data_IF_003831627227
#
_entry.id   IF_003831627227
#
_cell.length_a   1.000
_cell.length_b   1.000
_cell.length_c   1.000
_cell.angle_alpha   90.00
_cell.angle_beta   90.00
_cell.angle_gamma   90.00
#
_symmetry.space_group_name_H-M   'P 1'
#
loop_
_entity.id
_entity.type
_entity.pdbx_description
1 polymer ?
#
# COMPACT_ATOMS: atom_id res chain seq x y z
N UNK A 1 -15.14 -3.45 19.46
CA UNK A 1 -15.49 -2.31 18.82
C UNK A 1 -16.49 -2.31 17.84
N UNK A 2 -17.69 -2.39 17.88
CA UNK A 2 -18.75 -2.75 16.92
C UNK A 2 -18.18 -2.74 15.11
N UNK A 3 -18.32 -4.08 15.01
CA UNK A 3 -18.49 -4.35 13.52
C UNK A 3 -17.74 -3.33 12.20
N UNK A 4 -16.23 -3.08 12.67
CA UNK A 4 -15.50 -2.58 11.36
C UNK A 4 -15.48 -3.92 10.28
N UNK A 5 -15.93 -4.28 9.25
CA UNK A 5 -15.68 -5.20 8.15
C UNK A 5 -14.53 -4.65 7.42
N UNK A 6 -13.53 -5.09 7.26
CA UNK A 6 -12.37 -4.94 6.05
C UNK A 6 -12.66 -5.71 4.77
N UNK A 7 -12.31 -4.42 4.09
CA UNK A 7 -13.06 -5.55 2.80
C UNK A 7 -11.50 -5.06 1.62
N UNK A 8 -10.34 -4.38 2.14
CA UNK A 8 -9.30 -4.50 1.15
C UNK A 8 -8.16 -3.81 2.09
N UNK A 9 -6.85 -4.37 1.78
CA UNK A 9 -6.03 -4.10 2.03
C UNK A 9 -4.94 -3.20 1.67
N UNK A 10 -4.51 -2.05 2.19
CA UNK A 10 -3.67 -1.39 0.59
C UNK A 10 -2.52 -1.01 1.21
N UNK A 11 -1.34 -1.39 0.69
CA UNK A 11 0.37 -1.26 1.51
C UNK A 11 1.18 -0.53 0.45
N UNK A 12 1.90 0.16 1.20
CA UNK A 12 3.04 1.06 0.68
C UNK A 12 4.19 0.07 0.17
N UNK A 13 4.53 -0.03 -1.31
CA UNK A 13 5.87 -0.32 -0.87
C UNK A 13 6.97 0.12 0.15
N UNK A 14 8.14 -1.10 -0.05
CA UNK A 14 9.09 -1.07 1.09
C UNK A 14 9.88 0.22 0.98
N UNK A 15 10.60 0.98 1.75
CA UNK A 15 11.53 2.05 1.31
C UNK A 15 12.91 2.06 0.09
N UNK A 16 13.06 3.25 -0.43
CA UNK A 16 13.78 3.34 -1.28
C UNK A 16 14.73 4.29 -1.15
N UNK A 17 16.28 4.28 -2.46
CA UNK A 17 17.15 5.61 -1.85
C UNK A 17 16.58 6.94 -1.71
N UNK A 18 15.74 6.74 -2.52
CA UNK A 18 14.57 8.40 -2.82
C UNK A 18 14.02 8.62 -1.87
N UNK A 19 13.49 7.58 -1.01
CA UNK A 19 12.34 7.78 0.19
C UNK A 19 13.66 8.21 1.44
N UNK A 20 14.29 8.08 1.21
CA UNK A 20 15.65 8.63 2.77
C UNK A 20 16.31 10.25 2.18
N UNK A 21 16.55 10.21 0.89
CA UNK A 21 16.70 11.25 0.29
C UNK A 21 15.60 12.73 0.50
N UNK A 22 14.37 12.39 0.62
CA UNK A 22 13.84 13.29 0.39
C UNK A 22 13.20 14.01 -0.95
N UNK A 23 13.06 13.25 -1.98
CA UNK A 23 12.87 13.40 -3.44
C UNK A 23 11.70 13.26 -3.72
N UNK A 24 11.18 13.79 -4.66
CA UNK A 24 9.99 13.55 -5.61
C UNK A 24 10.49 12.44 -6.32
N UNK A 25 10.07 10.81 -6.47
CA UNK A 25 10.18 9.98 -7.47
C UNK A 25 9.87 10.08 -8.62
N UNK A 26 8.14 10.53 -9.08
CA UNK A 26 8.08 10.74 -10.40
C UNK A 26 7.84 9.48 -10.99
N UNK A 27 7.45 8.93 -12.09
CA UNK A 27 7.67 8.31 -12.99
C UNK A 27 9.07 7.14 -12.68
N UNK A 28 10.13 7.54 -11.98
CA UNK A 28 11.10 6.72 -11.57
C UNK A 28 11.07 5.05 -11.12
N UNK A 29 11.58 4.55 -11.35
CA UNK A 29 11.29 3.11 -11.48
C UNK A 29 12.38 2.24 -10.12
N UNK A 30 13.02 3.34 -8.95
CA UNK A 30 14.02 2.55 -8.27
C UNK A 30 13.69 1.17 -7.42
N UNK A 31 14.82 0.37 -7.39
CA UNK A 31 14.52 -0.48 -6.10
C UNK A 31 14.50 -0.03 -5.38
N UNK A 32 13.83 -1.31 -4.10
CA UNK A 32 14.03 -1.21 -2.50
C UNK A 32 15.54 -0.80 -2.28
N UNK A 33 15.95 -0.31 -1.53
CA UNK A 33 17.09 -0.35 -0.30
C UNK A 33 17.14 -1.67 0.84
N UNK A 34 18.34 -1.65 1.26
CA UNK A 34 18.27 -2.66 2.31
C UNK A 34 16.92 -2.46 3.74
N UNK A 35 16.90 -1.38 3.73
CA UNK A 35 15.42 -1.04 4.58
C UNK A 35 13.96 -1.40 3.53
N UNK A 36 13.70 -0.73 3.06
CA UNK A 36 12.93 -1.40 2.17
C UNK A 36 12.84 -2.69 1.84
N UNK A 37 13.88 -3.60 1.88
CA UNK A 37 13.54 -5.13 2.09
C UNK A 37 13.09 -5.58 3.27
N UNK A 38 14.04 -4.62 4.34
CA UNK A 38 13.25 -5.09 5.99
C UNK A 38 11.55 -4.68 5.96
N UNK A 39 11.72 -3.43 5.54
CA UNK A 39 10.19 -3.43 5.76
C UNK A 39 9.10 -4.43 4.74
N UNK A 40 9.69 -4.51 3.43
CA UNK A 40 8.27 -5.79 3.08
C UNK A 40 8.94 -6.76 3.76
N UNK A 41 9.62 -7.72 4.64
CA UNK A 41 9.60 -8.84 5.07
C UNK A 41 8.76 -8.54 6.26
N UNK A 42 8.77 -7.42 7.06
CA UNK A 42 8.12 -7.29 8.06
C UNK A 42 5.96 -7.22 7.68
N UNK A 43 6.34 -6.32 6.37
CA UNK A 43 4.89 -6.92 5.97
C UNK A 43 4.60 -8.18 5.58
N UNK A 44 5.10 -9.26 5.05
CA UNK A 44 5.11 -10.59 4.80
C UNK A 44 4.93 -11.39 6.05
N UNK A 45 5.20 -11.04 7.29
CA UNK A 45 5.19 -11.48 8.57
C UNK A 45 3.91 -11.26 8.88
N UNK A 46 3.27 -9.63 8.77
CA UNK A 46 2.12 -9.24 9.10
C UNK A 46 1.04 -9.32 8.76
N UNK A 47 1.31 -10.14 6.88
CA UNK A 47 0.06 -10.66 6.44
C UNK A 47 -0.01 -12.27 6.53
N UNK A 48 0.75 -13.10 7.44
CA UNK A 48 1.06 -14.37 7.03
C UNK A 48 -0.43 -14.99 7.85
N UNK A 49 -0.64 -14.47 9.31
CA UNK A 49 -2.25 -14.76 9.76
C UNK A 49 -3.25 -14.54 8.96
N UNK A 50 -3.44 -13.03 7.93
CA UNK A 50 -4.55 -12.75 7.33
C UNK A 50 -4.81 -13.75 6.07
N UNK A 51 -5.99 -13.99 6.08
CA UNK A 51 -6.31 -14.56 4.84
C UNK A 51 -6.46 -13.66 3.45
N UNK A 52 -6.02 -13.43 2.87
CA UNK A 52 -6.26 -12.57 1.53
C UNK A 52 -7.01 -13.32 0.06
N UNK A 53 -7.73 -12.90 -0.74
CA UNK A 53 -8.33 -13.63 -1.78
C UNK A 53 -7.44 -13.43 -3.31
N UNK A 54 -6.85 -12.05 -2.97
CA UNK A 54 -5.78 -11.70 -4.23
C UNK A 54 -4.73 -10.99 -3.86
N UNK A 55 -3.43 -10.80 -5.07
CA UNK A 55 -2.36 -9.87 -4.48
C UNK A 55 -2.69 -8.73 -5.53
N UNK A 56 -2.69 -7.91 -5.83
CA UNK A 56 -2.24 -6.70 -7.13
C UNK A 56 -1.51 -5.48 -6.56
N UNK A 57 -0.43 -5.50 -7.55
CA UNK A 57 0.90 -4.45 -7.30
C UNK A 57 1.43 -4.02 -8.47
N UNK A 58 1.15 -2.76 -8.63
CA UNK A 58 1.90 -1.87 -9.15
C UNK A 58 3.19 -2.38 -9.70
N UNK A 59 2.83 -2.37 -11.37
CA UNK A 59 4.49 -3.07 -11.91
C UNK A 59 5.48 -2.49 -11.52
N UNK A 60 5.71 -1.09 -11.06
CA UNK A 60 6.98 -0.68 -10.54
C UNK A 60 7.89 -1.59 -9.78
N UNK A 61 9.02 -2.06 -9.94
CA UNK A 61 9.85 -2.58 -9.27
C UNK A 61 9.96 -2.68 -7.74
N UNK A 62 9.90 -1.41 -7.03
CA UNK A 62 10.09 -1.34 -5.47
C UNK A 62 8.59 -1.68 -5.23
N UNK A 63 7.39 -2.11 -5.93
CA UNK A 63 6.39 -2.56 -5.35
C UNK A 63 5.80 -3.89 -5.83
N UNK A 64 6.26 -4.32 -7.24
CA UNK A 64 6.08 -5.67 -7.24
C UNK A 64 7.27 -6.84 -6.71
N UNK A 65 7.98 -6.06 -6.27
CA UNK A 65 9.45 -7.10 -5.02
C UNK A 65 8.75 -6.75 -3.97
N UNK A 66 8.08 -6.07 -3.39
CA UNK A 66 7.20 -5.91 -1.88
C UNK A 66 6.44 -7.00 -2.44
N UNK A 67 5.32 -6.94 -3.13
CA UNK A 67 4.54 -8.14 -3.64
C UNK A 67 4.76 -9.43 -3.15
N UNK A 68 5.96 -10.12 -4.01
CA UNK A 68 6.32 -10.44 -4.56
C UNK A 68 6.79 -11.28 -3.03
N UNK A 69 7.64 -10.83 -1.91
CA UNK A 69 8.18 -11.05 -0.84
C UNK A 69 7.37 -11.35 0.09
N UNK A 70 5.71 -10.46 0.19
CA UNK A 70 4.33 -11.39 0.86
C UNK A 70 4.04 -12.14 0.19
N UNK A 71 3.85 -12.47 -0.98
CA UNK A 71 3.25 -13.48 -1.56
C UNK A 71 4.29 -15.12 -1.71
N UNK A 72 4.98 -15.07 -1.43
CA UNK A 72 6.16 -16.27 -0.58
C UNK A 72 6.11 -16.25 0.11
N UNK A 73 5.65 -15.51 1.57
CA UNK A 73 5.43 -15.66 3.05
C UNK A 73 4.49 -16.54 2.91
N UNK A 74 3.29 -16.15 2.08
CA UNK A 74 1.99 -17.05 2.64
C UNK A 74 1.77 -17.67 1.75
N UNK A 75 2.67 -17.98 0.36
CA UNK A 75 2.48 -19.83 -0.22
C UNK A 75 3.58 -20.55 0.86
N UNK A 76 4.39 -20.16 1.28
CA UNK A 76 5.04 -21.10 2.26
C UNK A 76 4.24 -21.38 3.31
N UNK A 77 3.70 -20.16 4.03
CA UNK A 77 2.70 -21.02 5.22
C UNK A 77 1.58 -21.69 4.77
N UNK A 78 0.45 -21.65 3.43
CA UNK A 78 -0.47 -22.09 3.21
C UNK A 78 0.40 -23.60 2.89
N UNK A 79 1.32 -24.04 2.31
CA UNK A 79 2.00 -25.46 1.84
C UNK A 79 2.42 -26.27 3.05
N UNK A 80 2.29 -25.70 4.09
CA UNK A 80 2.85 -26.36 5.58
C UNK A 80 1.37 -26.65 6.30
N UNK A 81 0.62 -25.89 5.96
CA UNK A 81 -1.11 -26.28 6.62
C UNK A 81 -1.72 -26.82 5.70
N UNK A 82 -1.30 -26.92 4.42
CA UNK A 82 -1.87 -27.91 2.98
C UNK A 82 -3.49 -26.80 2.93
N UNK A 83 -3.53 -25.68 2.73
CA UNK A 83 -5.05 -24.84 3.27
C UNK A 83 -4.65 -23.91 1.86
N UNK A 84 -4.37 -24.26 0.91
CA UNK A 84 -4.57 -23.56 -0.80
C UNK A 84 -6.03 -22.86 -1.13
N UNK A 85 -6.63 -21.68 -0.49
CA UNK A 85 -8.15 -21.48 -0.94
C UNK A 85 -7.75 -20.69 -2.39
N UNK A 86 -6.85 -19.13 -2.16
CA UNK A 86 -6.33 -18.77 -3.16
C UNK A 86 -5.09 -18.37 -4.34
N UNK A 87 -5.18 -18.56 -5.57
CA UNK A 87 -3.74 -18.04 -6.00
C UNK A 87 -2.94 -16.62 -5.64
N UNK A 88 -2.28 -16.56 -5.02
CA UNK A 88 -1.66 -14.85 -4.40
C UNK A 88 -0.77 -14.45 -5.02
N UNK A 89 -0.22 -15.30 -6.42
CA UNK A 89 0.58 -14.78 -7.22
C UNK A 89 0.22 -13.32 -7.33
N UNK A 90 1.18 -12.08 -7.07
CA UNK A 90 0.70 -11.15 -7.53
C UNK A 90 0.54 -10.70 -9.27
N UNK A 91 -0.56 -9.98 -9.37
CA UNK A 91 -1.34 -9.87 -10.73
C UNK A 91 -0.56 -7.82 -10.75
N UNK A 92 0.39 -7.91 -11.62
CA UNK A 92 0.85 -6.87 -12.13
C UNK A 92 0.07 -5.77 -12.94
N UNK A 93 0.12 -4.52 -12.82
CA UNK A 93 -0.63 -3.45 -13.02
C UNK A 93 -0.29 -2.00 -13.38
N UNK A 94 -0.61 -1.53 -14.55
CA UNK A 94 0.22 -1.12 -14.79
C UNK A 94 -0.59 0.39 -14.20
N UNK A 95 -1.68 0.73 -14.25
CA UNK A 95 -2.68 1.61 -13.68
C UNK A 95 -2.47 2.03 -12.28
N UNK A 96 -1.83 1.42 -11.73
CA UNK A 96 -1.58 1.86 -10.32
C UNK A 96 -0.32 2.34 -9.98
N UNK A 97 0.48 2.41 -11.27
CA UNK A 97 1.95 3.56 -11.05
C UNK A 97 1.48 4.96 -10.04
N UNK A 98 2.38 5.06 -9.57
CA UNK A 98 2.25 6.87 -8.97
C UNK A 98 1.45 7.86 -10.32
N UNK A 99 1.23 8.67 -9.15
CA UNK A 99 1.49 10.30 -10.37
C UNK A 99 2.47 10.40 -10.57
N UNK A 100 2.37 10.44 -11.66
CA UNK A 100 3.26 11.00 -12.73
C UNK A 100 4.21 12.69 -12.88
N UNK A 101 4.68 13.32 -11.82
CA UNK A 101 4.83 14.51 -11.30
C UNK A 101 5.98 15.12 -12.26
N UNK A 102 6.34 15.03 -13.78
CA UNK A 102 7.30 14.87 -14.65
C UNK A 102 7.93 15.46 -14.18
N UNK A 103 8.60 16.73 -14.20
CA UNK A 103 10.48 17.55 -14.29
C UNK A 103 10.16 17.95 -12.80
N UNK A 104 9.05 17.49 -11.76
CA UNK A 104 9.76 17.34 -9.89
C UNK A 104 10.40 16.00 -10.27
N UNK A 105 10.19 15.09 -10.70
CA UNK A 105 11.23 13.49 -10.48
C UNK A 105 12.89 14.13 -10.28
N UNK A 106 12.97 13.22 -9.32
CA UNK A 106 14.17 13.20 -8.33
C UNK A 106 14.62 14.86 -7.99
N UNK A 107 14.05 15.56 -8.21
CA UNK A 107 14.04 17.14 -7.32
C UNK A 107 13.92 16.71 -5.63
N UNK A 108 14.79 17.06 -4.65
CA UNK A 108 14.59 17.39 -3.51
C UNK A 108 13.22 18.35 -3.71
N UNK A 109 12.37 17.62 -2.65
CA UNK A 109 11.09 18.31 -1.66
C UNK A 109 11.34 19.51 -0.61
N UNK A 110 11.49 20.64 -1.51
CA UNK A 110 11.60 21.88 -0.70
C UNK A 110 10.45 22.36 -0.71
N UNK A 111 10.00 23.44 0.04
CA UNK A 111 8.81 24.05 0.53
C UNK A 111 8.36 24.55 -0.86
N UNK A 112 9.40 25.51 -1.45
CA UNK A 112 8.69 26.26 -2.47
C UNK A 112 8.09 24.88 -3.98
N UNK A 113 8.84 24.16 -3.65
CA UNK A 113 8.82 23.31 -4.74
C UNK A 113 7.58 22.22 -4.55
N UNK A 114 7.16 21.90 -3.22
CA UNK A 114 5.81 21.74 -2.19
C UNK A 114 4.50 22.43 -2.57
N UNK A 115 4.89 23.60 -2.59
CA UNK A 115 4.18 25.01 -2.60
C UNK A 115 3.78 24.94 -4.18
N UNK A 116 4.61 24.90 -4.91
CA UNK A 116 4.37 24.82 -7.03
C UNK A 116 3.84 23.48 -6.98
N UNK A 117 4.00 22.45 -6.31
CA UNK A 117 3.28 21.11 -7.01
C UNK A 117 1.62 21.52 -6.60
N UNK A 118 1.32 21.50 -5.16
CA UNK A 118 0.48 21.92 -4.55
C UNK A 118 -0.37 23.43 -5.69
N UNK A 119 -0.14 24.01 -6.93
CA UNK A 119 -0.82 24.50 -7.76
C UNK A 119 -1.16 23.66 -8.67
N UNK A 120 -0.81 22.73 -8.76
CA UNK A 120 -1.64 21.78 -9.77
C UNK A 120 -2.32 20.88 -9.14
N UNK A 121 -2.49 20.72 -7.43
CA UNK A 121 -3.12 19.56 -6.66
C UNK A 121 -4.52 20.75 -7.10
N UNK A 122 -4.22 22.00 -6.81
CA UNK A 122 -5.64 23.14 -6.66
C UNK A 122 -6.43 23.50 -8.06
N UNK A 123 -5.54 23.40 -8.88
CA UNK A 123 -5.97 22.91 -10.56
C UNK A 123 -5.63 21.58 -11.40
N UNK A 124 -6.85 20.95 -10.48
CA UNK A 124 -6.48 19.60 -11.18
C UNK A 124 -6.34 18.85 -12.82
N UNK A 125 -7.18 20.02 -13.53
CA UNK A 125 -6.64 19.77 -15.29
C UNK A 125 -5.69 20.08 -15.78
N UNK A 126 -4.86 20.93 -14.90
CA UNK A 126 -3.92 21.26 -15.39
C UNK A 126 -2.35 20.58 -15.13
N UNK A 127 -1.88 20.04 -16.50
CA UNK A 127 -0.73 18.89 -16.49
C UNK A 127 0.79 19.43 -16.00
N UNK A 128 1.29 18.72 -15.05
CA UNK A 128 2.31 19.12 -14.33
C UNK A 128 3.51 18.85 -15.72
N UNK A 129 4.16 19.59 -16.47
CA UNK A 129 5.23 19.54 -17.12
C UNK A 129 6.25 18.41 -17.18
N UNK A 130 6.13 17.42 -18.42
CA UNK A 130 6.43 16.75 -18.68
C UNK A 130 6.35 15.68 -17.49
N UNK A 131 4.89 15.76 -17.36
CA UNK A 131 4.07 14.36 -16.52
C UNK A 131 2.33 14.84 -17.07
N UNK A 132 1.58 14.13 -15.90
CA UNK A 132 0.43 14.14 -15.82
C UNK A 132 -0.93 15.44 -14.97
N UNK A 133 -1.39 15.38 -15.72
CA UNK A 133 -3.23 16.09 -14.65
C UNK A 133 -3.17 15.21 -13.93
N UNK A 134 -3.67 16.05 -12.24
CA UNK A 134 -4.35 15.20 -11.28
C UNK A 134 -5.36 14.18 -11.67
N UNK A 135 -6.00 15.36 -12.88
CA UNK A 135 -7.65 14.33 -12.97
C UNK A 135 -6.98 13.34 -13.87
N UNK A 136 -6.37 13.18 -14.95
CA UNK A 136 -6.02 12.04 -15.67
C UNK A 136 -5.22 10.76 -14.51
N UNK A 137 -4.34 11.14 -13.33
CA UNK A 137 -4.42 9.98 -12.68
C UNK A 137 -5.51 9.47 -11.71
N UNK A 138 -6.55 10.64 -11.28
CA UNK A 138 -8.07 10.52 -10.62
C UNK A 138 -8.66 8.68 -11.23
N UNK A 139 -8.64 9.59 -13.21
CA UNK A 139 -9.46 8.81 -14.08
C UNK A 139 -8.55 7.34 -14.20
N UNK A 140 -7.29 7.13 -13.94
CA UNK A 140 -6.81 5.82 -14.34
C UNK A 140 -6.60 4.91 -13.25
N UNK A 141 -6.85 5.52 -11.30
CA UNK A 141 -6.93 4.71 -10.52
C UNK A 141 -8.34 4.44 -10.07
N UNK A 142 -8.97 5.42 -9.99
CA UNK A 142 -10.23 5.86 -8.69
C UNK A 142 -10.94 4.10 -9.27
N UNK A 143 -11.51 3.82 -10.30
CA UNK A 143 -12.06 2.59 -11.10
C UNK A 143 -11.36 1.43 -10.49
N UNK A 144 -10.28 1.12 -10.28
CA UNK A 144 -9.25 0.04 -9.46
C UNK A 144 -10.23 -0.49 -8.37
N UNK A 145 -10.20 0.62 -7.59
CA UNK A 145 -10.34 0.86 -6.38
C UNK A 145 -11.75 0.41 -5.94
N UNK A 146 -12.66 0.94 -6.69
CA UNK A 146 -13.77 -0.04 -7.08
C UNK A 146 -13.97 -1.57 -7.56
N UNK A 147 -13.70 -2.05 -8.71
CA UNK A 147 -13.29 -3.34 -8.82
C UNK A 147 -12.53 -4.13 -7.99
N UNK A 148 -11.33 -3.86 -7.11
CA UNK A 148 -10.77 -4.36 -5.78
C UNK A 148 -11.86 -4.75 -4.46
N UNK A 149 -11.94 -3.78 -4.04
CA UNK A 149 -13.31 -3.45 -3.15
C UNK A 149 -14.69 -4.75 -3.55
N UNK A 150 -14.91 -4.55 -4.53
CA UNK A 150 -16.09 -5.54 -5.66
C UNK A 150 -15.32 -6.62 -5.19
N UNK A 151 -14.39 -7.11 -6.06
CA UNK A 151 -13.66 -8.76 -5.72
C UNK A 151 -13.38 -9.27 -4.36
N UNK A 152 -13.13 -8.57 -3.44
CA UNK A 152 -12.55 -8.91 -2.17
C UNK A 152 -14.31 -9.11 -1.61
N UNK A 153 -15.55 -8.63 -1.78
CA UNK A 153 -16.98 -8.60 -1.35
C UNK A 153 -17.24 -9.87 -1.76
N UNK A 154 -17.00 -10.56 -3.31
CA UNK A 154 -17.27 -10.78 -3.95
C UNK A 154 -16.77 -12.71 -3.51
N UNK A 155 -15.45 -12.46 -3.18
CA UNK A 155 -14.69 -13.59 -2.97
C UNK A 155 -15.02 -13.87 -1.12
N UNK A 156 -15.66 -13.07 -0.39
CA UNK A 156 -15.84 -13.33 1.12
C UNK A 156 -14.07 -12.58 1.89
N UNK A 157 -13.48 -12.63 1.31
CA UNK A 157 -12.31 -12.54 1.71
C UNK A 157 -11.22 -11.45 1.17
N UNK A 158 -10.93 -10.19 2.12
CA UNK A 158 -10.21 -9.00 2.01
C UNK A 158 -9.09 -9.60 0.79
N UNK A 159 -8.89 -8.41 -0.33
CA UNK A 159 -7.75 -8.48 -1.03
C UNK A 159 -6.54 -7.69 -0.38
N UNK A 160 -5.69 -7.34 -1.74
CA UNK A 160 -4.11 -7.16 -1.15
C UNK A 160 -3.83 -6.01 -2.36
N UNK A 161 -3.60 -4.84 -2.16
CA UNK A 161 -3.11 -3.55 -3.50
C UNK A 161 -1.94 -3.35 -2.79
N UNK A 162 -0.90 -3.52 -3.57
CA UNK A 162 0.96 -3.17 -3.29
C UNK A 162 0.67 -1.44 -4.08
N UNK A 163 1.14 -0.64 -3.64
CA UNK A 163 1.31 0.62 -4.45
C UNK A 163 2.09 1.53 -4.02
N UNK A 164 1.93 3.17 -4.06
CA UNK A 164 2.35 3.86 -4.12
C UNK A 164 1.77 4.81 -3.20
N UNK A 165 2.48 6.25 -2.26
CA UNK A 165 1.59 7.36 -1.40
C UNK A 165 0.64 7.96 -2.16
N UNK A 166 0.88 8.28 -3.57
CA UNK A 166 -0.25 8.94 -4.47
C UNK A 166 -1.44 7.99 -4.64
N UNK A 167 -1.59 7.13 -4.55
CA UNK A 167 -2.47 5.62 -4.82
C UNK A 167 -3.03 5.89 -3.99
N UNK A 168 -2.96 5.67 -2.33
CA UNK A 168 -3.24 5.56 -0.86
C UNK A 168 -3.74 6.94 -0.69
N UNK A 169 -3.74 8.02 -1.02
CA UNK A 169 -3.38 9.25 -0.99
C UNK A 169 -5.28 9.21 -1.50
N UNK A 170 -5.36 9.08 -2.70
CA UNK A 170 -6.29 9.46 -3.61
C UNK A 170 -7.28 8.47 -3.24
N UNK A 171 -6.89 6.96 -2.83
CA UNK A 171 -7.92 6.14 -2.20
C UNK A 171 -8.60 6.90 -0.53
N UNK A 172 -8.06 7.38 0.06
CA UNK A 172 -8.44 8.18 1.45
C UNK A 172 -9.38 9.33 0.95
N UNK A 173 -9.39 10.13 0.14
CA UNK A 173 -9.47 11.02 -1.30
C UNK A 173 -10.88 10.40 -1.34
N UNK A 174 -11.41 9.41 -2.46
CA UNK A 174 -12.24 9.19 -2.99
C UNK A 174 -13.07 8.59 -2.11
N UNK A 175 -13.07 8.02 -0.79
CA UNK A 175 -13.73 7.08 -0.02
C UNK A 175 -14.05 7.97 1.30
N UNK A 176 -13.46 8.70 2.08
CA UNK A 176 -13.55 9.21 3.23
C UNK A 176 -13.67 10.88 2.79
N UNK A 177 -12.77 11.53 1.76
CA UNK A 177 -13.06 13.09 1.68
C UNK A 177 -11.73 13.68 2.51
N UNK A 178 -10.28 12.33 2.74
CA UNK A 178 -9.82 13.01 3.87
C UNK A 178 -8.58 12.17 3.23
N UNK A 179 -7.85 13.66 3.16
CA UNK A 179 -6.13 13.32 2.40
C UNK A 179 -5.17 12.78 3.70
N UNK A 180 -5.82 12.63 5.03
CA UNK A 180 -4.90 12.14 6.51
C UNK A 180 -5.05 10.89 6.39
N UNK A 181 -6.31 9.97 5.73
CA UNK A 181 -6.65 8.60 6.05
C UNK A 181 -5.68 7.96 5.01
N UNK A 182 -4.86 8.79 3.78
CA UNK A 182 -3.79 7.76 3.08
C UNK A 182 -2.30 8.29 3.99
N UNK A 183 -2.46 8.87 4.58
CA UNK A 183 -0.95 8.91 5.26
C UNK A 183 -0.24 7.74 5.68
N UNK A 184 0.21 6.63 4.81
CA UNK A 184 0.90 5.80 4.61
C UNK A 184 2.41 5.68 4.68
N UNK A 185 3.44 5.40 5.57
CA UNK A 185 4.97 5.20 5.74
C UNK A 185 5.29 4.26 4.52
N UNK A 186 6.44 3.70 3.64
CA UNK A 186 6.86 3.05 3.44
C UNK A 186 6.87 1.84 3.72
N UNK A 187 6.24 0.55 3.83
CA UNK A 187 6.15 -0.67 4.59
C UNK A 187 4.89 -0.46 5.10
N UNK A 188 4.04 0.55 5.45
CA UNK A 188 2.92 0.69 6.16
C UNK A 188 1.92 -0.06 5.25
N UNK A 189 0.67 0.03 5.51
CA UNK A 189 -0.65 -0.36 5.57
C UNK A 189 -2.16 0.17 6.26
N UNK A 190 -2.65 0.54 5.03
CA UNK A 190 -4.23 0.87 5.68
C UNK A 190 -5.37 0.04 5.20
N UNK A 191 -6.21 -0.31 5.71
CA UNK A 191 -7.50 -1.27 5.60
C UNK A 191 -8.59 -0.14 5.26
N UNK A 192 -9.51 -0.16 3.92
CA UNK A 192 -10.16 -0.16 3.36
C UNK A 192 -11.55 -1.09 4.25
N UNK A 193 -12.51 -0.01 5.27
CA UNK A 193 -13.29 -0.91 5.48
C UNK A 193 -15.24 -0.59 5.45
N UNK A 194 -16.08 -1.60 6.26
CA UNK A 194 -17.18 -0.48 6.14
C UNK A 194 -17.37 -0.70 7.57
N UNK A 195 -18.62 0.25 7.78
CA UNK A 195 -18.74 0.76 9.32
C UNK A 195 -20.22 1.65 9.19
N UNK A 196 -21.22 0.88 9.77
CA UNK A 196 -22.78 1.21 9.62
C UNK A 196 -23.21 1.71 7.92
N UNK A 197 -22.89 0.89 6.98
CA UNK A 197 -23.01 0.80 5.78
C UNK A 197 -22.32 2.24 5.22
N UNK A 198 -21.05 2.82 5.67
CA UNK A 198 -20.23 4.13 5.06
C UNK A 198 -18.89 3.25 4.77
N UNK A 199 -17.97 3.58 3.96
CA UNK A 199 -16.89 3.13 3.35
C UNK A 199 -15.81 3.82 4.42
N UNK A 200 -14.97 3.70 5.01
CA UNK A 200 -13.72 4.00 5.31
C UNK A 200 -12.52 3.44 5.48
N UNK A 201 -11.06 4.61 5.24
CA UNK A 201 -9.89 4.38 5.20
C UNK A 201 -9.57 4.88 6.39
N UNK A 202 -8.22 3.89 6.86
CA UNK A 202 -7.66 4.12 8.10
C UNK A 202 -6.01 3.20 8.21
N UNK A 203 -5.11 3.78 8.53
CA UNK A 203 -3.91 3.02 8.39
C UNK A 203 -3.94 2.40 10.03
N UNK A 204 -3.45 0.90 9.70
CA UNK A 204 -3.83 -0.11 10.40
C UNK A 204 -2.03 -0.26 11.09
N UNK A 205 -1.33 -0.83 10.18
CA UNK A 205 -0.09 -0.78 10.16
C UNK A 205 1.15 0.15 9.99
N UNK A 206 2.33 -0.06 10.78
CA UNK A 206 3.49 1.03 10.59
C UNK A 206 4.61 0.07 11.04
N UNK A 207 5.71 -0.10 9.83
CA UNK A 207 6.64 -0.57 9.98
C UNK A 207 7.94 0.03 11.57
N UNK A 208 8.28 -0.95 11.94
CA UNK A 208 8.91 -0.44 13.55
C UNK A 208 8.16 0.20 14.86
N UNK A 209 6.67 -0.58 14.23
CA UNK A 209 5.88 -0.35 15.34
C UNK A 209 5.91 -1.66 16.41
N UNK A 210 6.92 -1.43 17.56
CA UNK A 210 7.34 -2.59 18.40
C UNK A 210 5.78 -3.17 19.24
N UNK A 211 5.13 -2.50 18.96
CA UNK A 211 3.88 -3.19 20.20
C UNK A 211 3.21 -3.57 19.60
N UNK A 212 3.01 -4.23 18.34
CA UNK A 212 2.57 -5.13 17.16
C UNK A 212 3.09 -6.36 17.00
N UNK A 213 4.42 -6.08 16.66
CA UNK A 213 4.90 -6.96 16.73
C UNK A 213 4.92 -8.19 17.75
N UNK A 214 5.32 -7.88 18.81
CA UNK A 214 5.28 -8.56 20.52
C UNK A 214 3.74 -9.72 20.89
N UNK A 215 2.66 -8.84 19.91
CA UNK A 215 1.55 -10.31 20.01
C UNK A 215 1.41 -11.30 19.12
N UNK A 216 2.72 -11.16 18.11
CA UNK A 216 3.03 -11.72 16.52
C UNK A 216 3.37 -13.16 17.65
N UNK A 217 4.63 -13.12 18.07
CA UNK A 217 5.65 -14.28 18.73
C UNK A 217 5.08 -14.28 20.15
N UNK A 218 4.10 -13.97 20.32
CA UNK A 218 3.43 -14.61 21.93
C UNK A 218 3.03 -15.96 22.40
N UNK A 219 3.80 -16.71 21.22
CA UNK A 219 3.77 -18.55 22.01
C UNK A 219 5.07 -18.52 23.20
N UNK A 220 4.47 -18.60 24.43
CA UNK A 220 5.15 -18.48 25.89
C UNK A 220 6.46 -19.68 25.79
N UNK A 221 7.10 -18.18 26.39
CA UNK A 221 7.94 -18.99 27.40
C UNK A 221 7.14 -19.71 28.65
N UNK A 222 6.31 -20.75 28.56
CA UNK A 222 6.17 -20.91 30.20
C UNK A 222 7.35 -22.03 30.38
N UNK A 223 7.94 -21.82 31.72
CA UNK A 223 8.95 -22.24 32.56
C UNK A 223 9.28 -23.67 32.37
N UNK A 224 10.73 -23.43 32.28
CA UNK A 224 11.87 -24.87 33.11
C UNK A 224 12.32 -23.96 34.06
N UNK A 225 11.54 -24.14 35.54
CA UNK A 225 12.29 -24.17 36.84
C UNK A 225 12.55 -25.91 37.01
N UNK A 226 13.55 -25.82 37.41
CA UNK A 226 14.14 -26.66 37.98
C UNK A 226 13.48 -28.34 37.82
#
# INVERSE_FOLDING_TARGET
>A
MPDKQILLYVCRHGTTAMNEQNRFRGDSNPNLDAKGYKDANELAFYFEPIDLSFIVSSSKTRAATTANIISLQKKLKQSVEDKCRFDLTPVLNDLLHPWNVGDFGGKEKTPERIKELQGYISDPDKPVPGGTSLNDFRGRVRPLFKEAIEASNEAGVPGLLVVHSSVIHELGECLSGNHEAGHVRPGGVAAVYIHNGKLGVEPIFKPDDKSKTQNILGVGRSGLSS
#
